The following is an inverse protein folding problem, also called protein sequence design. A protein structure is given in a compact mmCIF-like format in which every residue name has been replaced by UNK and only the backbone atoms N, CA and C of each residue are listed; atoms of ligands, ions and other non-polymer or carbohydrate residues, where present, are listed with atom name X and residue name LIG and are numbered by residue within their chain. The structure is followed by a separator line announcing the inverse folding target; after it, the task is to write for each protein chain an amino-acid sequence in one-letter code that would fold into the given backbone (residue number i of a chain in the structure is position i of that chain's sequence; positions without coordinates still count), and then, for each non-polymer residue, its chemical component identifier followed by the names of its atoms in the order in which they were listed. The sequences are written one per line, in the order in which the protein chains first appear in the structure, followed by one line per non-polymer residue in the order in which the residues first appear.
data_IF_813885157592
#
_entry.id   IF_813885157592
#
_cell.length_a   1.000
_cell.length_b   1.000
_cell.length_c   1.000
_cell.angle_alpha   90.00
_cell.angle_beta   90.00
_cell.angle_gamma   90.00
#
_symmetry.space_group_name_H-M   'P 1'
#
loop_
_entity.id
_entity.type
_entity.pdbx_description
1 polymer ?
#
# COMPACT_ATOMS: atom_id res chain seq x y z
N UNK A 1 6.33 23.19 -7.87
CA UNK A 1 6.18 21.49 -8.04
C UNK A 1 4.46 21.13 -8.46
N UNK A 2 3.97 21.95 -8.96
CA UNK A 2 2.71 21.64 -9.51
C UNK A 2 2.56 21.17 -10.88
N UNK A 3 3.60 21.91 -11.53
CA UNK A 3 3.79 21.65 -13.07
C UNK A 3 4.03 19.72 -13.46
N UNK A 4 5.00 19.35 -12.65
CA UNK A 4 5.29 18.01 -12.48
C UNK A 4 4.03 16.95 -12.75
N UNK A 5 3.12 17.29 -11.85
CA UNK A 5 2.50 16.03 -11.35
C UNK A 5 1.17 16.18 -12.47
N UNK A 6 0.62 17.17 -13.38
CA UNK A 6 -0.25 16.86 -14.22
C UNK A 6 0.46 16.00 -15.59
N UNK A 7 1.62 16.51 -15.71
CA UNK A 7 1.72 15.76 -16.97
C UNK A 7 2.31 14.66 -16.96
N UNK A 8 2.56 13.90 -15.37
CA UNK A 8 3.36 12.19 -15.07
C UNK A 8 2.45 11.66 -14.91
N UNK A 9 0.39 12.25 -14.80
CA UNK A 9 -0.38 11.44 -15.08
C UNK A 9 -1.02 10.81 -16.43
N UNK A 10 -0.12 11.34 -17.75
CA UNK A 10 -0.63 10.97 -19.17
C UNK A 10 0.21 10.16 -19.14
N UNK A 11 1.53 9.44 -19.08
CA UNK A 11 2.51 8.82 -19.47
C UNK A 11 2.89 7.64 -18.58
N UNK A 12 2.13 5.98 -18.57
CA UNK A 12 2.58 5.41 -17.97
C UNK A 12 4.55 5.12 -18.17
N UNK A 13 4.79 5.04 -19.34
CA UNK A 13 6.52 5.02 -18.97
C UNK A 13 7.15 6.27 -18.12
N UNK A 14 7.20 7.12 -17.45
CA UNK A 14 7.18 8.13 -16.64
C UNK A 14 6.93 7.59 -15.02
N UNK A 15 5.65 7.11 -14.77
CA UNK A 15 5.22 5.94 -13.52
C UNK A 15 6.22 5.18 -13.42
N UNK A 16 6.37 3.92 -14.41
CA UNK A 16 7.69 2.62 -14.44
C UNK A 16 8.95 3.60 -14.01
N UNK A 17 9.11 4.48 -14.03
CA UNK A 17 10.23 5.31 -13.66
C UNK A 17 10.33 6.02 -12.68
N UNK A 18 9.66 6.57 -11.84
CA UNK A 18 9.77 7.53 -10.82
C UNK A 18 9.39 6.82 -9.68
N UNK A 19 9.10 5.57 -9.56
CA UNK A 19 7.93 5.07 -8.08
C UNK A 19 9.48 4.01 -8.17
N UNK A 20 9.87 4.86 -6.86
CA UNK A 20 10.77 3.16 -6.16
C UNK A 20 9.71 2.18 -5.17
N UNK A 21 9.46 1.19 -5.57
CA UNK A 21 8.82 -0.12 -5.10
C UNK A 21 10.11 -0.97 -3.90
N UNK A 22 9.63 -0.89 -3.21
CA UNK A 22 10.54 -1.65 -1.71
C UNK A 22 10.27 -2.97 -1.84
N UNK A 23 10.62 -3.96 -2.00
CA UNK A 23 10.11 -5.88 -1.77
C UNK A 23 10.83 -6.39 -0.80
N UNK A 24 10.25 -6.73 -0.19
CA UNK A 24 11.06 -7.94 0.94
C UNK A 24 10.80 -9.49 0.39
N UNK A 25 11.75 -10.09 -0.35
CA UNK A 25 12.09 -11.48 -0.51
C UNK A 25 12.22 -12.54 1.15
N UNK A 26 11.67 -13.04 1.17
CA UNK A 26 11.63 -14.22 2.94
C UNK A 26 12.46 -15.04 2.26
N UNK A 27 13.36 -15.93 2.99
CA UNK A 27 13.91 -17.21 3.80
C UNK A 27 14.15 -17.99 2.40
N UNK A 28 15.03 -17.04 1.26
CA UNK A 28 15.52 -17.47 0.50
C UNK A 28 17.18 -17.83 0.57
N UNK A 29 17.54 -19.12 -0.37
CA UNK A 29 19.24 -19.63 -0.20
C UNK A 29 19.76 -18.45 -0.14
N UNK A 30 20.97 -18.18 0.52
CA UNK A 30 22.12 -17.34 0.37
C UNK A 30 22.64 -17.33 -1.19
N UNK A 31 23.11 -17.90 -1.66
CA UNK A 31 23.85 -18.10 -3.17
C UNK A 31 22.83 -17.34 -3.99
N UNK A 32 21.47 -17.01 -3.83
CA UNK A 32 20.45 -16.63 -4.60
C UNK A 32 20.33 -14.78 -4.33
N UNK A 33 20.39 -14.87 -2.86
CA UNK A 33 20.56 -13.96 -2.48
C UNK A 33 21.69 -13.09 -2.62
N UNK A 34 22.68 -13.61 -2.84
CA UNK A 34 24.14 -12.97 -3.62
C UNK A 34 23.91 -12.30 -4.96
N UNK A 35 23.40 -13.53 -5.82
CA UNK A 35 23.24 -13.50 -7.22
C UNK A 35 21.65 -12.49 -7.36
N UNK A 36 20.90 -12.25 -6.71
CA UNK A 36 20.11 -11.16 -6.85
C UNK A 36 20.32 -9.87 -6.55
N UNK A 37 21.06 -9.85 -5.91
CA UNK A 37 21.60 -8.70 -5.05
C UNK A 37 22.88 -7.91 -6.24
N UNK A 38 23.68 -9.19 -7.13
CA UNK A 38 24.43 -8.39 -7.80
C UNK A 38 23.56 -8.31 -9.31
N UNK A 39 22.71 -8.79 -9.54
CA UNK A 39 21.73 -8.72 -10.88
C UNK A 39 20.68 -7.42 -10.85
N UNK A 40 20.22 -6.98 -9.36
CA UNK A 40 19.84 -5.88 -8.94
C UNK A 40 20.81 -4.24 -9.36
N UNK A 41 21.91 -4.87 -8.93
CA UNK A 41 22.62 -3.65 -9.17
C UNK A 41 23.03 -3.46 -10.30
N UNK A 42 23.11 -4.64 -11.28
CA UNK A 42 23.29 -4.30 -12.70
C UNK A 42 22.52 -3.64 -13.41
N UNK A 43 20.77 -3.86 -13.13
CA UNK A 43 20.11 -3.36 -13.58
C UNK A 43 20.08 -1.77 -12.75
N UNK A 44 20.44 -1.31 -12.19
CA UNK A 44 20.69 0.02 -12.11
C UNK A 44 19.38 0.64 -10.52
N UNK A 45 18.97 -0.85 -9.81
CA UNK A 45 18.43 -0.87 -8.53
C UNK A 45 19.22 -0.78 -7.83
N UNK A 46 18.43 -1.47 -6.05
CA UNK A 46 19.52 -1.85 -4.94
C UNK A 46 19.15 -2.79 -4.34
N UNK A 47 19.91 -3.79 -3.44
CA UNK A 47 19.68 -4.96 -2.64
C UNK A 47 20.93 -4.97 -1.78
N UNK A 48 19.33 -4.99 -0.33
CA UNK A 48 20.27 -5.38 1.35
C UNK A 48 20.68 -6.66 1.33
N UNK A 49 21.39 -7.00 1.63
CA UNK A 49 21.37 -8.34 2.67
C UNK A 49 22.50 -8.52 3.65
N UNK A 50 21.84 -9.37 3.80
CA UNK A 50 22.82 -9.75 5.63
C UNK A 50 24.10 -9.61 5.23
N UNK A 51 25.36 -9.00 6.13
CA UNK A 51 26.66 -8.97 5.98
C UNK A 51 27.20 -10.73 5.59
N UNK A 52 26.63 -11.46 6.40
CA UNK A 52 27.08 -13.16 6.46
C UNK A 52 26.59 -13.62 4.96
N UNK A 53 25.75 -13.35 4.20
CA UNK A 53 25.93 -13.63 2.72
C UNK A 53 27.16 -13.72 2.17
N UNK A 54 28.18 -13.07 1.80
CA UNK A 54 29.20 -12.81 1.22
C UNK A 54 30.16 -14.51 1.63
N UNK A 55 30.04 -14.73 2.83
CA UNK A 55 30.51 -15.93 3.09
C UNK A 55 29.75 -17.25 3.76
N UNK A 56 28.66 -17.35 3.38
CA UNK A 56 27.22 -18.23 3.26
C UNK A 56 27.45 -18.59 4.53
N UNK A 57 27.47 -17.37 5.31
CA UNK A 57 27.34 -18.16 7.36
C UNK A 57 26.63 -18.45 7.10
N UNK A 58 24.97 -18.57 6.63
CA UNK A 58 23.61 -18.78 7.20
C UNK A 58 23.03 -19.55 5.81
N UNK A 59 22.17 -20.33 5.48
CA UNK A 59 22.21 -21.20 4.51
C UNK A 59 20.64 -20.39 3.77
N UNK A 60 19.92 -19.93 4.80
CA UNK A 60 18.40 -19.16 4.03
C UNK A 60 18.59 -17.68 4.86
N UNK A 61 18.27 -16.64 3.92
CA UNK A 61 18.28 -15.38 4.34
C UNK A 61 17.27 -14.54 3.90
N UNK A 62 16.59 -13.50 4.15
CA UNK A 62 15.59 -12.57 3.90
C UNK A 62 16.87 -10.87 2.93
N UNK A 63 16.42 -11.35 2.11
CA UNK A 63 16.83 -9.97 1.00
C UNK A 63 15.69 -8.55 1.22
N UNK A 64 15.65 -7.13 0.76
CA UNK A 64 15.38 -6.11 0.52
C UNK A 64 15.79 -5.94 -0.92
N UNK A 65 14.49 -5.50 -2.35
CA UNK A 65 14.71 -5.17 -3.25
C UNK A 65 14.01 -4.08 -2.99
N UNK A 66 15.18 -2.91 -3.66
CA UNK A 66 15.11 -0.99 -3.77
C UNK A 66 14.80 -1.05 -5.36
N UNK A 67 13.98 -0.54 -6.23
CA UNK A 67 13.74 -0.61 -7.23
C UNK A 67 12.31 0.13 -8.27
N UNK A 68 12.94 0.71 -9.14
CA UNK A 68 11.62 1.26 -10.24
C UNK A 68 11.02 -0.47 -10.87
N UNK A 69 9.99 -0.47 -11.72
CA UNK A 69 9.33 -1.41 -12.22
C UNK A 69 9.97 -1.38 -13.31
N UNK A 70 10.82 -0.44 -14.17
CA UNK A 70 11.68 -0.80 -14.59
C UNK A 70 13.50 -1.43 -14.83
N UNK A 71 13.30 -1.78 -13.42
CA UNK A 71 14.71 -2.51 -12.75
C UNK A 71 14.37 -3.87 -12.55
N UNK A 72 12.85 -4.03 -11.99
CA UNK A 72 12.33 -5.42 -11.87
C UNK A 72 12.01 -6.20 -13.12
N UNK A 73 11.36 -5.10 -14.14
CA UNK A 73 11.57 -5.56 -15.79
C UNK A 73 12.57 -6.59 -15.68
N UNK A 74 13.50 -5.89 -15.53
CA UNK A 74 15.09 -6.28 -16.75
C UNK A 74 15.83 -7.11 -15.73
N UNK A 75 15.42 -7.23 -13.85
CA UNK A 75 16.00 -8.26 -13.15
C UNK A 75 14.87 -10.12 -13.36
N UNK A 76 13.85 -9.70 -13.70
CA UNK A 76 13.23 -10.57 -14.64
C UNK A 76 13.61 -11.52 -15.34
N UNK A 77 14.11 -10.64 -16.74
CA UNK A 77 14.63 -11.01 -17.33
C UNK A 77 15.73 -11.94 -17.29
N UNK A 78 16.41 -11.79 -16.42
CA UNK A 78 18.00 -12.18 -16.38
C UNK A 78 17.70 -13.57 -15.58
N UNK A 79 16.73 -13.29 -14.63
CA UNK A 79 16.09 -14.94 -13.73
C UNK A 79 15.62 -15.69 -14.60
N UNK A 80 15.23 -14.99 -15.51
CA UNK A 80 14.51 -15.99 -16.44
C UNK A 80 15.99 -17.16 -16.86
N UNK A 81 17.25 -16.59 -17.05
CA UNK A 81 18.21 -17.56 -17.54
C UNK A 81 19.13 -18.71 -16.58
N UNK A 82 18.34 -17.76 -14.98
CA UNK A 82 18.80 -18.10 -14.23
C UNK A 82 18.17 -19.98 -13.31
N UNK A 83 17.69 -20.81 -13.64
CA UNK A 83 16.40 -21.76 -12.88
C UNK A 83 17.05 -22.33 -11.42
N UNK A 84 18.29 -21.79 -11.11
CA UNK A 84 18.50 -22.70 -10.07
C UNK A 84 18.38 -21.87 -8.91
N UNK A 85 18.72 -22.26 -7.30
CA UNK A 85 18.64 -21.92 -6.53
C UNK A 85 17.68 -21.53 -5.89
N UNK A 86 16.11 -21.98 -6.30
CA UNK A 86 14.87 -21.38 -6.71
C UNK A 86 14.71 -20.34 -6.70
N UNK A 87 15.55 -19.91 -7.89
CA UNK A 87 15.04 -18.66 -8.48
C UNK A 87 13.59 -18.49 -9.86
N UNK A 88 13.67 -19.83 -10.43
CA UNK A 88 12.08 -19.71 -10.89
C UNK A 88 11.03 -19.68 -10.15
N UNK A 89 11.02 -20.21 -9.04
CA UNK A 89 10.21 -19.64 -7.65
C UNK A 89 9.98 -18.72 -7.23
N UNK A 90 11.28 -17.66 -7.01
CA UNK A 90 10.93 -16.11 -6.83
C UNK A 90 10.89 -15.08 -7.75
N UNK A 91 11.21 -15.79 -8.86
CA UNK A 91 11.05 -14.81 -10.23
C UNK A 91 9.16 -14.83 -10.20
N UNK A 92 8.25 -16.20 -10.54
CA UNK A 92 7.22 -16.44 -10.47
C UNK A 92 6.52 -15.33 -9.21
N UNK A 93 6.63 -15.39 -8.08
CA UNK A 93 5.79 -14.95 -7.01
C UNK A 93 6.55 -13.18 -7.00
N UNK A 94 8.00 -12.56 -7.71
CA UNK A 94 7.94 -11.27 -7.60
C UNK A 94 7.30 -11.13 -9.00
N UNK A 95 6.65 -11.47 -10.13
CA UNK A 95 6.11 -11.34 -11.34
C UNK A 95 4.47 -10.97 -10.77
N UNK A 96 3.80 -11.86 -9.68
CA UNK A 96 2.90 -11.77 -9.38
C UNK A 96 2.43 -10.68 -8.62
N UNK A 97 3.43 -10.05 -7.88
CA UNK A 97 3.49 -8.89 -6.86
C UNK A 97 3.33 -8.03 -7.75
N UNK A 98 4.22 -7.61 -9.07
CA UNK A 98 4.59 -6.28 -9.53
C UNK A 98 3.47 -6.17 -10.91
N UNK A 99 2.31 -7.26 -11.30
CA UNK A 99 1.41 -7.91 -12.10
C UNK A 99 0.21 -7.50 -11.09
N UNK A 100 -0.06 -7.55 -9.94
CA UNK A 100 -1.09 -7.56 -9.27
C UNK A 100 -2.05 -6.27 -9.36
N UNK A 101 -3.03 -6.41 -9.55
CA UNK A 101 -4.00 -5.65 -10.34
C UNK A 101 -4.23 -3.91 -8.70
N UNK A 102 -4.61 -3.13 -9.32
CA UNK A 102 -4.31 -1.91 -8.08
C UNK A 102 -5.72 -2.69 -6.92
N UNK A 103 -5.81 -2.87 -5.81
CA UNK A 103 -7.04 -2.74 -5.06
C UNK A 103 -8.20 -1.86 -5.02
N UNK A 104 -8.94 -2.49 -4.87
CA UNK A 104 -9.97 -1.59 -5.47
C UNK A 104 -11.62 -2.31 -4.10
N UNK A 105 -12.27 -1.18 -3.68
CA UNK A 105 -13.40 -1.44 -3.05
C UNK A 105 -15.08 -1.21 -3.95
N UNK A 106 -15.97 -2.61 -4.25
CA UNK A 106 -16.63 -2.28 -4.86
C UNK A 106 -18.11 -1.67 -3.75
N UNK A 107 -18.93 -0.87 -3.80
CA UNK A 107 -19.88 -0.53 -3.16
C UNK A 107 -20.84 -0.97 -3.44
N UNK A 108 -21.79 -1.17 -2.26
CA UNK A 108 -23.49 -1.46 -2.45
C UNK A 108 -23.93 -1.09 -4.15
N UNK A 109 -23.92 0.24 -4.00
CA UNK A 109 -24.27 0.88 -4.83
C UNK A 109 -23.45 1.05 -6.58
N UNK A 110 -22.92 0.34 -6.46
CA UNK A 110 -22.14 -0.49 -7.82
C UNK A 110 -20.94 1.13 -7.89
N UNK A 111 -20.54 1.65 -7.17
CA UNK A 111 -19.19 2.67 -7.20
C UNK A 111 -17.95 1.96 -6.46
N UNK A 112 -16.59 1.98 -7.19
CA UNK A 112 -15.81 1.63 -6.46
C UNK A 112 -14.88 3.00 -6.47
N UNK A 113 -14.41 2.73 -5.36
CA UNK A 113 -13.32 3.44 -4.83
C UNK A 113 -11.62 2.35 -5.11
N UNK A 114 -11.05 3.60 -6.20
CA UNK A 114 -9.65 3.00 -6.53
C UNK A 114 -8.21 3.75 -5.87
N UNK A 115 -7.98 2.50 -4.94
CA UNK A 115 -6.34 2.88 -4.46
C UNK A 115 -5.44 3.27 -5.08
N UNK A 116 -5.27 3.52 -6.20
CA UNK A 116 -4.39 4.49 -7.29
C UNK A 116 -3.88 5.48 -6.47
N UNK A 117 -4.36 6.24 -5.76
CA UNK A 117 -3.92 7.53 -4.58
C UNK A 117 -4.10 7.39 -3.57
N UNK A 118 -3.82 8.14 -2.26
CA UNK A 118 -4.42 8.20 -1.08
C UNK A 118 -5.47 8.76 -0.88
N UNK A 119 -6.41 7.95 -0.23
CA UNK A 119 -8.07 8.19 -0.02
C UNK A 119 -7.55 8.68 1.55
N UNK A 120 -8.73 9.77 1.48
CA UNK A 120 -8.57 10.29 3.33
C UNK A 120 -10.30 10.13 3.73
N UNK A 121 -9.92 9.33 4.96
CA UNK A 121 -11.32 8.53 5.65
C UNK A 121 -11.15 9.52 6.67
N UNK A 122 -12.30 10.67 6.55
CA UNK A 122 -12.87 11.37 8.01
C UNK A 122 -13.85 10.59 8.99
N UNK A 123 -13.30 10.88 10.23
CA UNK A 123 -13.68 10.44 11.29
C UNK A 123 -14.73 11.30 12.18
N UNK A 124 -16.43 10.50 11.91
CA UNK A 124 -17.33 10.70 13.15
C UNK A 124 -18.05 10.55 14.14
N UNK A 125 -17.54 10.70 15.26
CA UNK A 125 -17.68 9.79 16.31
C UNK A 125 -19.02 10.69 16.79
N UNK A 126 -20.73 10.18 17.02
CA UNK A 126 -21.76 10.36 17.20
C UNK A 126 -22.27 9.94 18.44
N UNK A 127 -21.27 10.09 19.39
CA UNK A 127 -21.96 9.42 20.75
C UNK A 127 -22.13 10.19 21.81
N UNK A 128 -23.14 9.94 22.51
CA UNK A 128 -24.10 10.72 23.73
C UNK A 128 -22.91 11.34 24.22
N UNK A 129 -21.75 11.24 24.42
CA UNK A 129 -20.74 11.77 25.25
C UNK A 129 -20.46 13.36 24.59
N UNK A 130 -20.39 12.96 23.25
CA UNK A 130 -20.00 13.86 21.84
C UNK A 130 -20.56 15.37 21.98
N UNK A 131 -21.84 15.17 22.01
CA UNK A 131 -23.15 16.43 21.76
C UNK A 131 -23.76 16.54 23.03
N UNK A 132 -24.17 17.40 23.85
CA UNK A 132 -24.86 17.81 25.24
C UNK A 132 -26.15 17.46 24.97
N UNK A 133 -26.32 16.70 25.93
CA UNK A 133 -27.93 15.89 26.02
C UNK A 133 -28.94 17.32 26.10
N UNK A 134 -29.85 17.80 25.02
CA UNK A 134 -30.77 18.50 24.91
C UNK A 134 -32.04 18.02 23.90
N UNK A 135 -31.59 18.13 22.79
CA UNK A 135 -32.33 17.91 21.48
C UNK A 135 -31.45 17.19 20.44
N UNK A 136 -32.18 16.40 20.21
CA UNK A 136 -31.96 15.27 18.99
C UNK A 136 -31.61 15.91 17.57
N UNK A 137 -32.67 16.86 17.07
CA UNK A 137 -32.69 17.53 15.90
C UNK A 137 -31.55 18.61 15.44
N UNK A 138 -31.00 19.35 16.90
CA UNK A 138 -29.71 20.36 16.31
C UNK A 138 -28.60 19.75 16.00
N UNK A 139 -28.39 18.07 16.74
CA UNK A 139 -27.32 17.31 16.25
C UNK A 139 -27.01 16.64 14.89
N UNK A 140 -28.38 16.16 14.81
CA UNK A 140 -28.49 15.64 13.19
C UNK A 140 -27.86 16.71 12.29
N UNK A 141 -28.48 17.84 12.04
CA UNK A 141 -28.34 18.97 11.33
C UNK A 141 -26.43 19.06 11.46
N UNK A 142 -25.99 19.58 12.45
CA UNK A 142 -24.31 19.68 13.05
C UNK A 142 -23.69 18.42 12.19
N UNK A 143 -24.37 16.81 12.14
CA UNK A 143 -23.61 16.08 11.96
C UNK A 143 -23.54 15.97 10.71
N UNK A 144 -24.48 16.39 10.01
CA UNK A 144 -24.93 16.59 8.88
C UNK A 144 -23.99 17.73 7.85
N UNK A 145 -23.73 18.85 8.75
CA UNK A 145 -23.12 19.88 7.65
C UNK A 145 -21.40 19.41 8.27
N UNK A 146 -21.20 18.68 9.02
CA UNK A 146 -19.29 18.37 9.90
C UNK A 146 -19.27 17.43 8.65
N UNK A 147 -19.95 16.23 8.21
CA UNK A 147 -19.79 15.35 7.24
C UNK A 147 -19.65 16.00 5.66
N UNK A 148 -20.58 17.32 5.26
CA UNK A 148 -20.66 17.93 4.24
C UNK A 148 -19.32 18.11 4.11
N UNK A 149 -19.22 19.05 5.62
CA UNK A 149 -17.67 20.05 4.98
C UNK A 149 -16.15 18.97 5.22
N UNK A 150 -16.40 17.90 5.61
CA UNK A 150 -15.05 16.97 5.52
C UNK A 150 -15.00 16.80 3.74
N UNK A 151 -16.28 16.03 3.30
CA UNK A 151 -16.05 15.76 2.30
C UNK A 151 -15.99 17.12 1.08
N UNK A 152 -16.14 18.13 1.24
CA UNK A 152 -15.54 19.46 0.41
C UNK A 152 -14.17 19.82 0.73
N UNK A 153 -13.79 19.48 1.73
CA UNK A 153 -12.20 19.36 2.13
C UNK A 153 -11.32 18.30 1.80
N UNK A 154 -12.06 17.07 0.53
CA UNK A 154 -11.23 16.25 0.22
C UNK A 154 -11.76 14.73 1.04
N UNK A 155 -12.18 14.65 1.99
CA UNK A 155 -12.54 12.88 2.38
C UNK A 155 -13.14 12.52 1.42
N UNK A 156 -12.65 11.07 0.71
CA UNK A 156 -13.28 10.27 0.12
C UNK A 156 -14.49 9.35 0.60
N UNK A 157 -14.28 8.86 2.06
CA UNK A 157 -14.53 7.72 2.41
C UNK A 157 -15.43 8.99 4.21
N UNK A 158 -16.14 8.15 4.56
CA UNK A 158 -16.37 8.63 6.24
C UNK A 158 -17.11 7.56 7.06
N UNK A 159 -16.19 7.30 8.76
CA UNK A 159 -16.43 6.65 8.99
C UNK A 159 -17.14 6.89 10.56
N UNK A 160 -18.09 7.00 10.38
CA UNK A 160 -19.39 6.87 11.73
C UNK A 160 -19.56 6.33 12.96
N UNK A 161 -19.20 7.02 13.45
CA UNK A 161 -19.22 5.86 14.63
C UNK A 161 -20.44 6.30 16.16
N UNK A 162 -21.31 5.75 15.98
CA UNK A 162 -22.47 5.51 16.97
C UNK A 162 -22.32 5.35 18.11
N UNK A 163 -21.63 4.20 18.60
CA UNK A 163 -21.07 4.04 19.91
C UNK A 163 -19.78 3.76 20.61
N UNK A 164 -19.61 3.98 21.47
CA UNK A 164 -18.31 4.12 22.39
C UNK A 164 -17.74 2.86 22.58
N UNK A 165 -16.79 2.00 21.98
CA UNK A 165 -15.96 0.68 22.40
C UNK A 165 -15.23 1.21 23.85
N UNK A 166 -15.11 2.18 24.47
CA UNK A 166 -14.17 2.46 25.71
C UNK A 166 -15.21 1.89 26.92
N UNK A 167 -13.86 0.89 27.54
CA UNK A 167 -14.52 0.34 28.59
C UNK A 167 -15.55 1.12 29.88
N UNK A 168 -16.78 0.61 30.38
CA UNK A 168 -17.93 1.15 30.92
C UNK A 168 -18.79 2.61 30.10
N UNK A 169 -18.58 2.54 28.64
CA UNK A 169 -19.57 3.19 27.88
C UNK A 169 -20.88 2.19 27.96
N UNK A 170 -22.01 3.20 28.03
CA UNK A 170 -23.41 2.27 28.02
C UNK A 170 -23.87 2.35 26.58
N UNK A 171 -24.28 1.29 26.17
CA UNK A 171 -24.66 0.50 25.13
C UNK A 171 -25.83 1.47 24.31
N UNK A 172 -25.61 1.48 23.23
CA UNK A 172 -26.33 2.99 21.96
C UNK A 172 -27.58 2.14 21.66
N UNK A 173 -28.98 1.95 21.87
CA UNK A 173 -29.78 1.13 21.15
C UNK A 173 -30.50 1.92 19.33
N UNK A 174 -30.78 1.17 18.62
CA UNK A 174 -31.00 1.29 17.55
C UNK A 174 -32.12 1.94 16.87
N UNK A 175 -32.94 2.90 17.88
CA UNK A 175 -34.18 3.66 18.06
C UNK A 175 -34.16 5.17 16.92
#
# INVERSE_FOLDING_TARGET
MQYFGEKMHKTKVFLHKSEIVPLKILDIRTPAANIIKQEMLACGGDCAIPAGCVVCAEERVDVILLGTYKHYARLLEKLTQMPYFGMAGIKSELMAILDAPIPQTILSDGRTLNYDKMLVMGILNITPDSFYAGSRVPQLEQVVEKAGEMLRQGAAVLDIGGESTRPGSDAVTAD
#
